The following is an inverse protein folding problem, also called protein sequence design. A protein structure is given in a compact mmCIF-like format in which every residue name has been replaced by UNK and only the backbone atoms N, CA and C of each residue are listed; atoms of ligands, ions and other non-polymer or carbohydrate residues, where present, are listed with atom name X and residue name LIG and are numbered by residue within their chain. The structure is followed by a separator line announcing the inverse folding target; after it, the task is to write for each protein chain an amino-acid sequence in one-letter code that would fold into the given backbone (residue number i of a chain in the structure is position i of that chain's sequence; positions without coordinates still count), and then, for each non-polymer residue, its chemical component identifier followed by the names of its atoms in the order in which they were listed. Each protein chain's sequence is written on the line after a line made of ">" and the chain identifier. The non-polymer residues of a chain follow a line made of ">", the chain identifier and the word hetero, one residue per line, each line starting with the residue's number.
data_IF_334543552273
#
_entry.id   IF_334543552273
#
_cell.length_a   1.000
_cell.length_b   1.000
_cell.length_c   1.000
_cell.angle_alpha   90.00
_cell.angle_beta   90.00
_cell.angle_gamma   90.00
#
_symmetry.space_group_name_H-M   'P 1'
#
loop_
_entity.id
_entity.type
_entity.pdbx_description
1 polymer ?
#
# COMPACT_ATOMS: atom_id res chain seq x y z
N UNK A 1 -11.74 -20.92 19.06
CA UNK A 1 -10.61 -20.28 19.02
C UNK A 1 -10.80 -18.50 18.65
N UNK A 2 -11.33 -18.26 19.73
CA UNK A 2 -11.75 -16.88 19.26
C UNK A 2 -10.78 -15.44 19.37
N UNK A 3 -10.13 -15.21 18.27
CA UNK A 3 -9.28 -14.39 17.52
C UNK A 3 -9.73 -13.20 17.75
N UNK A 4 -10.20 -12.29 18.96
CA UNK A 4 -10.61 -11.14 19.08
C UNK A 4 -9.86 -10.04 18.51
N UNK A 5 -9.80 -9.83 17.35
CA UNK A 5 -8.71 -8.37 17.05
C UNK A 5 -9.35 -7.21 17.36
N UNK A 6 -8.74 -7.19 18.50
CA UNK A 6 -9.11 -5.99 19.23
C UNK A 6 -8.06 -4.91 18.51
N UNK A 7 -8.68 -3.98 17.87
CA UNK A 7 -7.99 -2.52 17.83
C UNK A 7 -7.20 -2.03 19.06
N UNK A 8 -5.84 -2.34 18.10
CA UNK A 8 -4.71 -2.01 19.12
C UNK A 8 -4.62 0.14 18.96
N UNK A 9 -5.24 0.17 20.30
CA UNK A 9 -4.90 1.84 20.24
C UNK A 9 -3.54 2.03 20.09
N UNK A 10 -3.33 3.14 18.98
CA UNK A 10 -1.87 3.09 19.11
C UNK A 10 -0.92 3.81 20.14
N UNK A 11 0.15 2.76 20.74
CA UNK A 11 0.58 3.12 21.90
C UNK A 11 1.56 4.17 21.86
N UNK A 12 1.62 5.29 22.06
CA UNK A 12 2.01 6.44 21.80
C UNK A 12 3.26 6.25 23.09
N UNK A 13 2.97 5.61 23.69
CA UNK A 13 4.37 5.34 25.32
C UNK A 13 5.44 4.58 24.45
N UNK A 14 5.52 4.18 23.15
CA UNK A 14 6.71 3.28 22.55
C UNK A 14 7.34 4.26 21.94
N UNK A 15 6.83 5.88 21.49
CA UNK A 15 7.74 6.74 21.32
C UNK A 15 8.49 7.82 22.23
N UNK A 16 8.54 6.96 23.43
CA UNK A 16 8.93 7.92 24.84
C UNK A 16 10.31 7.09 25.62
N UNK A 17 10.12 5.79 24.99
CA UNK A 17 11.43 5.14 25.45
C UNK A 17 12.56 5.43 24.56
N UNK A 18 14.06 5.21 25.54
CA UNK A 18 14.68 5.45 25.32
C UNK A 18 15.90 4.74 23.91
N UNK A 19 15.03 4.22 23.04
CA UNK A 19 15.32 3.62 22.08
C UNK A 19 15.70 4.18 21.00
N UNK A 20 16.88 4.49 20.86
CA UNK A 20 17.52 4.95 19.87
C UNK A 20 17.63 4.27 18.61
N UNK A 21 17.43 3.05 18.90
CA UNK A 21 17.26 2.08 17.51
C UNK A 21 16.06 2.04 16.81
N UNK A 22 14.81 1.92 17.77
CA UNK A 22 14.04 2.26 17.23
C UNK A 22 13.18 3.61 16.49
N UNK A 23 14.00 4.57 17.03
CA UNK A 23 14.15 6.08 16.15
C UNK A 23 14.58 6.11 14.76
N UNK A 24 16.00 5.16 14.78
CA UNK A 24 16.89 5.28 13.75
C UNK A 24 15.98 3.75 12.71
N UNK A 25 15.50 3.12 13.08
CA UNK A 25 14.73 2.06 12.40
C UNK A 25 13.47 2.80 11.66
N UNK A 26 12.63 3.69 12.21
CA UNK A 26 11.61 4.42 11.45
C UNK A 26 12.20 5.46 10.96
N UNK A 27 13.56 6.27 10.98
CA UNK A 27 14.02 7.25 10.16
C UNK A 27 14.50 6.70 8.89
N UNK A 28 15.11 5.63 8.79
CA UNK A 28 15.25 4.46 7.65
C UNK A 28 13.89 4.25 6.74
N UNK A 29 13.39 3.72 7.64
CA UNK A 29 12.04 3.39 7.08
C UNK A 29 11.61 3.93 6.25
N UNK A 30 11.66 5.50 6.68
CA UNK A 30 10.86 6.45 5.70
C UNK A 30 12.00 7.07 4.72
N UNK A 31 12.79 7.37 4.83
CA UNK A 31 13.85 7.56 4.03
C UNK A 31 13.64 6.67 2.98
N UNK A 32 13.81 4.98 3.21
CA UNK A 32 13.75 4.38 2.24
C UNK A 32 12.32 4.77 1.53
N UNK A 33 11.11 4.88 1.55
CA UNK A 33 10.37 5.02 1.27
C UNK A 33 9.93 6.69 0.39
N UNK A 34 10.49 7.48 1.18
CA UNK A 34 10.83 8.45 0.27
C UNK A 34 11.59 8.57 -0.88
N UNK A 35 12.77 7.11 -1.21
CA UNK A 35 13.70 7.43 -2.34
C UNK A 35 12.62 6.52 -3.24
N UNK A 36 12.10 5.28 -2.86
CA UNK A 36 11.05 4.75 -3.44
C UNK A 36 9.59 5.30 -3.87
N UNK A 37 9.58 6.01 -3.63
CA UNK A 37 8.36 7.10 -3.72
C UNK A 37 9.17 8.35 -5.29
N UNK A 38 10.06 8.53 -4.67
CA UNK A 38 10.53 9.44 -5.69
C UNK A 38 11.03 8.60 -7.20
N UNK A 39 11.23 7.45 -7.22
CA UNK A 39 11.85 6.92 -8.31
C UNK A 39 10.46 6.31 -8.86
N UNK A 40 9.26 6.02 -7.89
CA UNK A 40 8.57 5.53 -8.53
C UNK A 40 7.59 6.42 -9.53
N UNK A 41 7.57 7.48 -8.98
CA UNK A 41 6.79 8.81 -9.28
C UNK A 41 7.89 9.65 -10.70
N UNK A 42 8.97 8.96 -11.01
CA UNK A 42 9.88 10.07 -12.01
C UNK A 42 9.47 8.85 -13.33
N UNK A 43 9.40 7.45 -13.08
CA UNK A 43 9.19 6.21 -13.89
C UNK A 43 7.47 6.88 -14.40
N UNK A 44 7.07 7.03 -13.58
CA UNK A 44 5.33 7.26 -13.39
C UNK A 44 5.25 8.60 -14.74
N UNK A 45 5.95 9.50 -14.30
CA UNK A 45 6.06 10.86 -15.33
C UNK A 45 6.73 10.77 -16.36
N UNK A 46 7.54 9.93 -16.47
CA UNK A 46 8.56 9.96 -17.82
C UNK A 46 7.23 8.44 -18.72
N UNK A 47 6.65 7.80 -18.14
CA UNK A 47 6.19 6.79 -19.12
C UNK A 47 4.82 7.34 -19.59
N UNK A 48 4.04 8.32 -18.91
CA UNK A 48 2.64 8.99 -19.15
C UNK A 48 2.66 10.50 -19.32
N UNK A 49 4.49 10.95 -19.82
CA UNK A 49 4.36 12.67 -19.71
C UNK A 49 3.84 13.56 -19.27
N UNK A 50 3.89 13.35 -17.86
CA UNK A 50 3.49 14.05 -16.66
C UNK A 50 4.45 15.26 -15.92
N UNK A 51 4.23 16.12 -15.41
CA UNK A 51 5.06 16.86 -14.76
C UNK A 51 5.49 16.21 -14.09
N UNK A 52 6.99 16.15 -14.08
CA UNK A 52 7.71 15.24 -13.18
C UNK A 52 7.62 15.97 -11.42
N UNK A 53 7.80 17.23 -11.42
CA UNK A 53 7.77 17.68 -10.13
C UNK A 53 6.46 17.95 -9.35
N UNK A 54 5.27 17.87 -9.97
CA UNK A 54 3.79 17.78 -9.07
C UNK A 54 3.99 16.41 -9.53
N UNK A 55 3.96 15.82 -10.19
CA UNK A 55 3.53 13.86 -9.95
C UNK A 55 4.44 12.99 -8.63
N UNK A 56 5.77 13.87 -8.55
CA UNK A 56 7.01 13.71 -7.24
C UNK A 56 6.36 14.16 -5.82
N UNK A 57 5.99 15.21 -6.13
CA UNK A 57 5.20 16.08 -4.85
C UNK A 57 3.77 15.74 -4.66
N UNK A 58 2.96 15.05 -5.15
CA UNK A 58 1.92 14.58 -4.73
C UNK A 58 2.11 12.61 -4.56
N UNK A 59 3.05 11.68 -5.21
CA UNK A 59 3.29 10.85 -4.50
C UNK A 59 4.31 10.95 -3.27
N UNK A 60 5.29 11.58 -2.96
CA UNK A 60 5.47 11.66 -2.12
C UNK A 60 4.54 12.15 -0.52
N UNK A 61 4.21 12.92 -1.30
CA UNK A 61 3.08 13.19 0.13
C UNK A 61 1.89 12.10 0.65
N UNK A 62 1.41 11.64 -0.91
CA UNK A 62 0.63 10.38 -0.18
C UNK A 62 0.95 9.47 0.67
N UNK A 63 2.33 9.08 -0.44
CA UNK A 63 3.08 8.14 0.80
C UNK A 63 3.74 8.21 1.96
N UNK A 64 3.98 9.33 2.71
CA UNK A 64 4.60 9.80 3.32
C UNK A 64 3.22 10.07 4.40
N UNK A 65 1.97 10.47 4.18
CA UNK A 65 0.87 9.99 5.06
C UNK A 65 0.66 8.69 5.37
N UNK A 66 0.56 8.13 4.30
CA UNK A 66 0.00 6.38 4.24
C UNK A 66 1.59 5.68 5.08
N UNK A 67 2.57 5.60 5.45
CA UNK A 67 3.81 5.42 5.75
C UNK A 67 4.00 5.29 7.41
N UNK A 68 2.97 7.15 7.65
CA UNK A 68 3.06 7.73 9.02
C UNK A 68 1.89 6.62 9.91
N UNK A 69 1.18 6.63 9.39
CA UNK A 69 -0.65 6.08 9.26
C UNK A 69 -0.30 4.21 10.00
N UNK A 70 0.73 3.71 8.54
CA UNK A 70 0.59 2.53 8.85
C UNK A 70 2.00 2.27 10.21
N UNK A 71 3.03 2.73 10.48
CA UNK A 71 3.83 2.74 11.32
C UNK A 71 3.23 3.32 12.61
N UNK A 72 2.49 4.16 13.14
CA UNK A 72 1.10 4.51 14.00
C UNK A 72 0.40 3.12 14.60
N UNK A 73 0.11 2.50 13.46
CA UNK A 73 -1.14 1.15 13.85
C UNK A 73 0.03 -0.02 13.69
N UNK A 74 0.48 -0.80 13.48
CA UNK A 74 1.32 -1.84 12.98
C UNK A 74 3.29 -1.66 13.27
N UNK A 75 3.48 -0.48 13.81
CA UNK A 75 4.85 -0.41 14.15
C UNK A 75 5.62 -0.66 12.74
N UNK A 76 7.01 -1.02 12.68
CA UNK A 76 8.10 -1.04 12.33
C UNK A 76 8.09 -2.91 12.14
N UNK A 77 7.21 -3.09 11.30
CA UNK A 77 7.10 -4.82 11.24
C UNK A 77 6.92 -4.98 9.67
N UNK A 78 7.18 -6.24 9.33
CA UNK A 78 7.03 -6.53 7.59
C UNK A 78 5.47 -6.52 7.11
N UNK A 79 4.55 -6.16 7.97
CA UNK A 79 3.07 -5.80 7.01
C UNK A 79 3.27 -4.52 6.87
N UNK A 80 4.11 -3.15 7.66
CA UNK A 80 4.14 -2.03 7.49
C UNK A 80 4.79 -1.64 5.80
N UNK A 81 5.63 -2.97 5.47
CA UNK A 81 6.64 -2.55 4.23
C UNK A 81 6.17 -3.40 3.13
N UNK A 82 4.62 -4.21 3.80
CA UNK A 82 4.17 -4.60 2.96
C UNK A 82 2.59 -3.30 1.92
N UNK A 83 3.11 -3.22 3.88
CA UNK A 83 1.42 -2.35 2.91
C UNK A 83 1.53 -0.62 2.39
N UNK A 84 3.50 -0.24 2.72
CA UNK A 84 4.32 0.67 1.84
C UNK A 84 3.99 0.17 0.23
N UNK A 85 4.61 -0.98 -0.03
CA UNK A 85 4.96 -1.66 -1.28
C UNK A 85 3.12 -1.30 -2.31
N UNK A 86 1.84 -1.74 -1.23
CA UNK A 86 0.72 -1.58 -1.67
C UNK A 86 0.52 -0.51 -2.23
N UNK A 87 0.70 0.73 -1.21
CA UNK A 87 0.31 2.12 -1.54
C UNK A 87 1.09 2.83 -2.50
N UNK A 88 2.42 2.11 -3.19
CA UNK A 88 3.02 2.73 -3.66
C UNK A 88 2.36 2.08 -5.40
N UNK A 89 1.83 0.98 -5.31
CA UNK A 89 1.47 0.17 -6.49
C UNK A 89 0.29 0.88 -7.22
N UNK A 90 -0.80 0.77 -5.95
CA UNK A 90 -2.14 1.81 -6.08
C UNK A 90 -1.91 3.19 -6.70
N UNK A 91 -1.13 4.10 -6.52
CA UNK A 91 -0.70 5.15 -6.91
C UNK A 91 -0.23 5.42 -8.07
N UNK A 92 0.55 4.42 -8.88
CA UNK A 92 0.79 4.32 -10.17
C UNK A 92 -0.41 3.55 -10.85
N UNK A 93 -0.97 2.69 -10.29
CA UNK A 93 -2.41 1.93 -10.91
C UNK A 93 -3.11 3.59 -11.02
N UNK A 94 -3.58 4.21 -9.88
CA UNK A 94 -4.98 5.38 -10.09
C UNK A 94 -4.07 6.60 -11.14
N UNK A 95 -3.06 6.73 -11.12
CA UNK A 95 -2.01 7.64 -11.96
C UNK A 95 -2.02 7.67 -13.44
N UNK A 96 -1.69 6.22 -13.95
CA UNK A 96 -2.30 5.89 -15.11
C UNK A 96 -3.63 5.58 -15.82
N UNK A 97 -4.42 5.41 -14.44
CA UNK A 97 -5.90 5.60 -14.82
C UNK A 97 -6.72 6.65 -15.28
N UNK A 98 -6.07 8.14 -14.45
CA UNK A 98 -5.85 9.41 -14.34
C UNK A 98 -5.79 9.79 -16.00
N UNK A 99 -4.61 9.28 -16.44
CA UNK A 99 -4.19 9.78 -17.33
C UNK A 99 -4.19 9.11 -18.97
N UNK A 100 -4.53 7.64 -18.96
CA UNK A 100 -4.87 6.75 -19.82
C UNK A 100 -6.45 6.02 -20.11
N UNK A 101 -6.90 6.01 -18.87
CA UNK A 101 -8.41 5.78 -18.46
C UNK A 101 -8.54 3.99 -18.61
N UNK A 102 -7.19 3.57 -18.96
CA UNK A 102 -6.77 2.10 -18.89
C UNK A 102 -6.01 1.99 -17.58
N UNK A 103 -6.74 0.88 -17.10
CA UNK A 103 -6.03 -0.60 -16.21
C UNK A 103 -5.28 -1.44 -16.69
N UNK A 104 -3.89 -0.78 -16.68
CA UNK A 104 -2.85 -1.73 -17.33
C UNK A 104 -2.85 -3.37 -16.46
N UNK A 105 -2.95 -3.82 -16.98
CA UNK A 105 -3.13 -5.44 -16.79
C UNK A 105 -1.48 -5.99 -15.69
N UNK A 106 -0.80 -5.49 -15.80
CA UNK A 106 0.57 -6.14 -15.30
C UNK A 106 0.50 -5.59 -13.78
N UNK A 107 -0.09 -4.52 -13.68
CA UNK A 107 -0.17 -3.44 -12.28
C UNK A 107 -1.36 -4.58 -11.64
N UNK A 108 -2.28 -5.36 -11.70
CA UNK A 108 -2.71 -6.58 -11.35
C UNK A 108 -1.93 -7.49 -11.04
N UNK A 109 -1.15 -7.95 -11.79
CA UNK A 109 0.04 -8.84 -11.24
C UNK A 109 0.56 -8.20 -10.47
N UNK A 110 1.31 -7.49 -10.52
CA UNK A 110 1.98 -6.97 -8.92
C UNK A 110 1.57 -6.27 -7.89
N UNK A 111 0.33 -6.19 -7.78
CA UNK A 111 -0.86 -6.32 -6.54
C UNK A 111 -0.68 -7.78 -6.07
N UNK A 112 -1.44 -8.74 -7.03
CA UNK A 112 -1.31 -9.83 -6.19
C UNK A 112 0.45 -10.83 -5.66
N UNK A 113 1.78 -10.59 -6.94
CA UNK A 113 2.49 -10.39 -5.98
C UNK A 113 2.69 -9.67 -4.52
N UNK A 114 2.65 -8.67 -4.57
CA UNK A 114 3.03 -8.01 -3.24
C UNK A 114 2.00 -8.37 -2.08
N UNK A 115 0.65 -8.77 -2.56
CA UNK A 115 0.06 -9.63 -1.34
C UNK A 115 0.76 -10.78 -0.99
N UNK A 116 1.88 -11.68 -1.74
CA UNK A 116 2.54 -12.40 -0.75
C UNK A 116 3.71 -12.47 -0.15
N UNK A 117 3.84 -11.36 -0.26
CA UNK A 117 4.69 -10.54 0.49
C UNK A 117 4.80 -10.63 2.00
N UNK A 118 4.57 -11.34 3.03
CA UNK A 118 4.47 -11.54 4.34
C UNK A 118 3.69 -12.49 4.50
N UNK A 119 2.73 -12.91 3.75
CA UNK A 119 1.84 -13.99 3.73
C UNK A 119 2.22 -15.43 4.79
N UNK A 120 1.60 -15.41 5.93
CA UNK A 120 1.60 -16.67 6.20
C UNK A 120 0.75 -17.78 5.54
N UNK A 121 1.76 -19.20 5.00
CA UNK A 121 1.16 -19.57 4.34
C UNK A 121 -0.08 -20.46 5.16
N UNK A 122 -0.12 -21.25 6.61
CA UNK A 122 -1.07 -20.93 7.44
C UNK A 122 -2.23 -20.62 7.16
N UNK A 123 -2.70 -19.67 7.07
CA UNK A 123 -3.66 -18.19 6.99
C UNK A 123 -4.21 -18.37 5.41
N UNK A 124 -3.56 -18.58 4.26
CA UNK A 124 -4.05 -18.84 2.64
C UNK A 124 -5.59 -19.45 2.54
N UNK A 125 -5.90 -20.14 2.95
CA UNK A 125 -7.11 -20.76 2.75
C UNK A 125 -7.96 -19.04 3.11
N UNK A 126 -8.15 -18.64 4.19
CA UNK A 126 -8.79 -17.41 4.52
C UNK A 126 -8.73 -16.49 3.99
N UNK A 127 -7.53 -15.84 3.42
CA UNK A 127 -7.05 -14.94 2.29
C UNK A 127 -7.66 -15.23 1.12
N UNK A 128 -7.87 -16.82 0.52
CA UNK A 128 -8.42 -16.74 -0.84
C UNK A 128 -9.68 -16.46 -0.62
N UNK A 129 -10.52 -17.29 0.52
CA UNK A 129 -12.11 -16.78 0.90
C UNK A 129 -12.40 -15.43 0.81
N UNK A 130 -11.79 -14.34 1.09
CA UNK A 130 -12.16 -13.48 1.53
C UNK A 130 -11.59 -12.88 0.04
N UNK A 131 -10.53 -13.32 -0.63
CA UNK A 131 -10.18 -12.31 -1.75
C UNK A 131 -11.56 -12.83 -3.01
N UNK A 132 -11.82 -14.27 -2.73
CA UNK A 132 -13.15 -14.70 -3.16
C UNK A 132 -14.39 -13.79 -3.10
N UNK A 133 -14.94 -13.34 -1.85
CA UNK A 133 -15.83 -13.19 -1.20
C UNK A 133 -15.63 -11.80 -1.82
N UNK A 134 -14.60 -10.46 -1.81
CA UNK A 134 -14.54 -9.45 -2.61
C UNK A 134 -14.45 -9.56 -3.80
N UNK A 135 -13.95 -10.16 -4.81
CA UNK A 135 -13.67 -9.85 -6.42
C UNK A 135 -15.51 -10.28 -6.58
N UNK A 136 -16.11 -11.24 -5.77
CA UNK A 136 -17.59 -11.54 -6.07
C UNK A 136 -18.62 -10.34 -5.98
N UNK A 137 -18.13 -9.67 -4.66
CA UNK A 137 -19.11 -8.70 -5.18
C UNK A 137 -18.77 -7.20 -5.86
N UNK A 138 -17.52 -7.21 -6.17
CA UNK A 138 -17.31 -6.45 -7.20
C UNK A 138 -17.56 -6.90 -8.54
N UNK A 139 -17.54 -8.30 -8.80
CA UNK A 139 -18.44 -8.62 -10.02
C UNK A 139 -19.63 -8.64 -10.35
N UNK A 140 -20.73 -8.90 -8.81
CA UNK A 140 -22.11 -8.56 -8.75
C UNK A 140 -22.13 -6.91 -9.09
N UNK A 141 -21.48 -6.08 -8.88
CA UNK A 141 -21.61 -4.11 -8.83
C UNK A 141 -21.44 -4.55 -10.64
N UNK A 142 -20.61 -4.81 -11.17
CA UNK A 142 -19.89 -5.03 -12.46
C UNK A 142 -21.17 -4.98 -13.44
N UNK A 143 -21.59 -6.74 -13.22
CA UNK A 143 -22.82 -6.90 -13.94
C UNK A 143 -24.01 -6.15 -13.69
N UNK A 144 -24.36 -5.62 -12.88
CA UNK A 144 -26.10 -4.45 -12.27
C UNK A 144 -25.37 -3.80 -13.36
N UNK A 145 -24.09 -2.88 -13.42
CA UNK A 145 -23.81 -1.58 -13.79
C UNK A 145 -24.05 -1.40 -15.31
N UNK A 146 -23.54 -3.04 -15.83
CA UNK A 146 -23.50 -3.37 -17.19
C UNK A 146 -25.07 -3.70 -17.79
N UNK A 147 -26.22 -3.96 -17.06
CA UNK A 147 -26.89 -4.00 -17.63
C UNK A 147 -28.33 -2.33 -17.68
N UNK A 148 -27.71 -1.73 -17.64
CA UNK A 148 -28.23 -0.21 -18.30
C UNK A 148 -27.53 0.30 -19.60
#
# INVERSE_FOLDING_TARGET
>A
MNMIIRPVLPDFSALQADNWLMIANYSILIIITVLASLGVSTFAANKWNGNKGKTALGFIGITLIFTVLLICFFGCIAITVQGIIFCLILLVSSYSDIRTRECSDWLHVMILIAAFIGCDFANLPNMFVSAMFVGGIMLMTLLISNCD
#
